data_IF_363311479428
#
_entry.id   IF_363311479428
#
_cell.length_a   1.000
_cell.length_b   1.000
_cell.length_c   1.000
_cell.angle_alpha   90.00
_cell.angle_beta   90.00
_cell.angle_gamma   90.00
#
_symmetry.space_group_name_H-M   'P 1'
#
loop_
_entity.id
_entity.type
_entity.pdbx_description
1 polymer ?
#
# COMPACT_ATOMS: atom_id res chain seq x y z
N UNK A 1 13.62 -13.21 13.24
CA UNK A 1 13.83 -11.58 12.38
C UNK A 1 12.40 -11.30 12.54
N UNK A 2 12.58 -9.89 12.57
CA UNK A 2 10.99 -9.52 12.19
C UNK A 2 11.02 -8.29 11.66
N UNK A 3 10.45 -8.29 10.35
CA UNK A 3 10.28 -7.11 9.29
C UNK A 3 9.16 -6.51 9.15
N UNK A 4 8.53 -5.40 9.29
CA UNK A 4 7.85 -4.51 9.37
C UNK A 4 7.24 -4.07 7.80
N UNK A 5 6.36 -4.82 7.19
CA UNK A 5 6.07 -4.35 5.91
C UNK A 5 5.58 -3.66 5.46
N UNK A 6 4.73 -2.25 7.31
CA UNK A 6 3.70 -0.92 6.33
C UNK A 6 4.43 -0.20 7.73
N UNK A 7 5.51 0.19 6.89
CA UNK A 7 6.55 1.72 8.15
C UNK A 7 6.57 2.67 6.77
N UNK A 8 5.83 3.75 7.03
CA UNK A 8 5.62 4.71 6.01
C UNK A 8 7.16 5.89 6.16
N UNK A 9 7.12 6.67 5.39
CA UNK A 9 7.91 7.56 5.53
C UNK A 9 7.53 8.92 4.59
N UNK A 10 8.35 9.75 5.03
CA UNK A 10 7.84 10.87 4.77
C UNK A 10 9.04 12.04 4.22
N UNK A 11 9.72 11.82 3.47
CA UNK A 11 11.42 12.78 3.32
C UNK A 11 10.75 14.30 3.35
N UNK A 12 12.04 15.00 4.06
CA UNK A 12 11.58 16.39 3.95
C UNK A 12 11.73 16.97 2.71
N UNK A 13 11.87 16.77 1.55
CA UNK A 13 11.52 17.95 0.42
C UNK A 13 10.85 17.32 -0.13
N UNK A 14 9.96 16.45 0.11
CA UNK A 14 8.70 15.58 0.27
C UNK A 14 7.91 16.73 0.57
N UNK A 15 8.00 16.76 1.76
CA UNK A 15 6.69 17.29 2.70
C UNK A 15 7.28 18.96 2.11
N UNK A 16 7.72 19.52 1.94
CA UNK A 16 8.10 20.61 1.36
C UNK A 16 7.26 21.29 0.55
N UNK A 17 7.45 20.22 -1.13
CA UNK A 17 6.56 20.34 -2.39
C UNK A 17 4.60 19.97 -2.00
N UNK A 18 4.14 19.60 -1.26
CA UNK A 18 3.24 19.26 -0.36
C UNK A 18 2.67 19.58 1.01
N UNK A 19 2.77 20.89 0.84
CA UNK A 19 2.49 21.26 2.79
C UNK A 19 1.41 20.92 3.14
N UNK A 20 0.09 20.69 2.55
CA UNK A 20 -0.80 20.33 3.47
C UNK A 20 -0.96 18.83 3.84
N UNK A 21 -0.05 18.14 3.32
CA UNK A 21 0.51 16.52 4.12
C UNK A 21 0.99 16.91 5.20
N UNK A 22 1.32 18.34 5.78
CA UNK A 22 1.95 18.68 7.22
C UNK A 22 0.71 18.76 7.82
N UNK A 23 -0.40 19.10 7.16
CA UNK A 23 -1.93 18.98 8.27
C UNK A 23 -2.24 17.67 7.80
N UNK A 24 -2.48 16.95 8.46
CA UNK A 24 -2.65 15.42 8.81
C UNK A 24 -4.46 15.60 9.71
N UNK A 25 -5.76 15.60 8.88
CA UNK A 25 -6.72 15.62 9.53
C UNK A 25 -7.04 14.95 11.18
N UNK A 26 -5.74 14.49 11.57
CA UNK A 26 -5.89 13.79 12.89
C UNK A 26 -5.14 15.20 14.12
N UNK A 27 -4.26 15.90 13.16
CA UNK A 27 -3.79 16.96 14.04
C UNK A 27 -2.22 16.45 14.06
N UNK A 28 -1.76 14.79 13.46
CA UNK A 28 -0.51 14.47 13.83
C UNK A 28 0.14 14.98 12.49
N UNK A 29 0.96 16.39 12.28
CA UNK A 29 1.81 16.41 11.13
C UNK A 29 2.98 15.27 10.87
N UNK A 30 2.85 15.34 9.37
CA UNK A 30 3.73 13.96 8.80
C UNK A 30 5.30 14.78 9.59
N UNK A 31 5.96 13.93 10.42
CA UNK A 31 7.31 14.01 10.80
C UNK A 31 8.49 14.33 9.36
N UNK A 32 9.04 14.82 9.21
CA UNK A 32 10.15 14.68 8.09
C UNK A 32 11.04 13.46 8.28
N UNK A 33 10.86 12.10 7.23
CA UNK A 33 11.51 11.35 8.13
C UNK A 33 12.93 11.20 7.86
N UNK A 34 13.59 10.76 8.99
CA UNK A 34 14.95 10.44 10.16
C UNK A 34 15.51 9.47 9.69
N UNK A 35 16.63 8.84 9.67
CA UNK A 35 16.79 7.75 9.26
C UNK A 35 17.36 7.26 10.91
N UNK A 36 17.77 8.26 12.18
CA UNK A 36 18.04 8.21 13.81
C UNK A 36 17.03 7.58 14.10
N UNK A 37 16.02 8.54 13.98
CA UNK A 37 14.37 8.63 14.52
C UNK A 37 13.91 6.95 14.25
N UNK A 38 13.82 6.83 13.12
CA UNK A 38 13.08 5.62 12.49
C UNK A 38 14.28 3.95 12.96
N UNK A 39 15.25 4.43 12.99
CA UNK A 39 16.10 2.90 13.22
C UNK A 39 16.24 2.86 14.92
N UNK A 40 15.97 3.92 15.56
CA UNK A 40 15.77 4.34 17.18
C UNK A 40 13.95 3.32 17.21
N UNK A 41 13.29 3.88 16.83
CA UNK A 41 11.96 2.86 16.99
C UNK A 41 11.63 1.87 16.35
N UNK A 42 12.99 1.12 15.40
CA UNK A 42 12.79 -0.33 14.94
C UNK A 42 13.65 -0.81 16.36
N UNK A 43 14.54 -0.70 17.03
CA UNK A 43 15.53 -1.03 18.24
C UNK A 43 14.07 -1.09 19.44
N UNK A 44 13.46 -0.17 19.85
CA UNK A 44 12.76 -0.30 20.91
C UNK A 44 11.65 -1.01 20.64
N UNK A 45 11.50 -1.09 19.49
CA UNK A 45 10.43 -2.36 19.16
C UNK A 45 10.89 -3.88 18.79
N UNK A 46 12.25 -3.84 18.79
CA UNK A 46 12.87 -5.39 18.48
C UNK A 46 12.36 -5.76 16.49
N UNK A 47 12.11 -4.32 15.79
CA UNK A 47 11.60 -4.38 14.50
C UNK A 47 13.47 -4.53 13.82
N UNK A 48 13.75 -5.57 12.97
CA UNK A 48 15.01 -6.13 12.37
C UNK A 48 14.90 -5.15 11.26
N UNK A 49 13.67 -5.37 10.02
CA UNK A 49 13.99 -4.64 8.68
C UNK A 49 12.67 -3.83 8.85
N UNK A 50 12.67 -2.46 8.21
CA UNK A 50 11.78 -1.99 8.12
C UNK A 50 11.48 -1.64 6.44
N UNK A 51 9.82 -1.76 5.89
CA UNK A 51 10.21 -1.93 4.51
C UNK A 51 9.44 -0.39 4.18
N UNK A 52 10.21 1.12 3.82
CA UNK A 52 9.91 1.54 3.60
C UNK A 52 8.77 1.81 2.42
N UNK A 53 7.98 3.18 2.85
CA UNK A 53 6.47 3.20 2.11
C UNK A 53 6.13 4.99 1.78
N UNK A 54 5.18 5.16 1.17
CA UNK A 54 4.63 6.29 0.81
C UNK A 54 3.00 5.91 1.03
N UNK A 55 2.48 6.51 2.08
CA UNK A 55 1.16 6.78 1.80
C UNK A 55 0.28 7.41 0.81
N UNK A 56 -0.45 6.83 -0.16
CA UNK A 56 -1.13 7.64 -1.26
C UNK A 56 -1.91 8.23 -1.58
N UNK A 57 -2.74 9.01 -2.39
CA UNK A 57 -3.33 9.60 -2.35
C UNK A 57 -3.27 11.42 -2.96
N UNK A 58 -2.18 11.97 -2.47
CA UNK A 58 -1.68 12.92 -2.46
C UNK A 58 -0.86 13.43 -4.00
N UNK A 59 -0.38 12.19 -4.57
CA UNK A 59 0.44 12.46 -5.80
C UNK A 59 -0.39 12.43 -6.93
N UNK A 60 -1.91 11.71 -6.66
CA UNK A 60 -2.49 11.98 -7.80
C UNK A 60 -3.82 12.57 -7.58
N UNK A 61 -3.67 14.13 -6.86
CA UNK A 61 -3.96 15.23 -6.61
C UNK A 61 -3.29 16.71 -6.90
N UNK A 62 -2.09 16.04 -7.08
CA UNK A 62 -1.68 17.17 -7.50
C UNK A 62 -1.59 17.67 -9.17
N UNK A 63 -2.63 17.20 -9.44
CA UNK A 63 -3.35 17.35 -11.33
C UNK A 63 -2.68 17.71 -12.09
N UNK A 64 -0.96 17.72 -11.90
CA UNK A 64 0.08 17.60 -12.85
C UNK A 64 0.86 16.87 -12.93
N UNK A 65 1.22 16.59 -14.13
CA UNK A 65 1.71 15.00 -14.94
C UNK A 65 3.01 15.61 -14.28
N UNK A 66 3.98 16.33 -14.36
CA UNK A 66 5.36 16.80 -14.16
C UNK A 66 5.60 16.99 -12.75
N UNK A 67 4.60 17.31 -11.87
CA UNK A 67 4.87 17.29 -10.46
C UNK A 67 4.45 16.30 -9.54
N UNK A 68 3.86 15.53 -10.32
CA UNK A 68 3.44 13.63 -9.99
C UNK A 68 4.61 13.38 -10.37
N UNK A 69 5.36 13.21 -11.43
CA UNK A 69 6.73 12.34 -11.35
C UNK A 69 7.51 13.15 -10.50
N UNK A 70 7.40 14.43 -10.84
CA UNK A 70 8.72 14.88 -9.46
C UNK A 70 8.53 14.67 -7.89
N UNK A 71 7.55 14.27 -7.44
CA UNK A 71 6.68 14.02 -6.21
C UNK A 71 7.56 12.49 -6.20
N UNK A 72 7.50 11.70 -7.17
CA UNK A 72 7.10 10.26 -6.60
C UNK A 72 9.11 9.80 -6.91
N UNK A 73 10.28 10.71 -8.04
CA UNK A 73 11.01 10.55 -7.81
C UNK A 73 12.01 10.86 -6.21
N UNK A 74 11.20 11.82 -5.81
CA UNK A 74 11.73 12.39 -4.41
C UNK A 74 11.74 11.36 -3.65
N UNK A 75 10.45 10.72 -3.11
CA UNK A 75 10.51 9.75 -2.69
C UNK A 75 11.08 8.35 -2.56
N UNK A 76 11.10 7.72 -3.98
CA UNK A 76 11.85 6.47 -4.90
C UNK A 76 13.75 6.80 -4.17
N UNK A 77 13.76 7.94 -4.85
CA UNK A 77 15.38 8.46 -4.47
C UNK A 77 15.69 8.26 -3.16
N UNK A 78 14.91 9.00 -2.46
CA UNK A 78 15.16 8.94 -0.61
C UNK A 78 15.04 7.73 0.13
N UNK A 79 14.28 6.84 -0.42
CA UNK A 79 14.50 5.52 0.32
C UNK A 79 15.34 4.54 -0.43
N UNK A 80 15.52 4.98 -1.76
CA UNK A 80 17.20 4.26 -1.82
C UNK A 80 18.28 4.55 -1.43
N UNK A 81 18.34 5.54 -1.25
CA UNK A 81 19.17 6.21 -0.16
C UNK A 81 19.35 5.60 0.83
N UNK A 82 18.30 5.88 1.74
CA UNK A 82 17.58 5.22 3.04
C UNK A 82 18.36 3.53 2.93
N UNK A 83 18.05 2.33 1.95
CA UNK A 83 18.52 1.25 1.66
C UNK A 83 19.85 1.53 1.30
N UNK A 84 20.35 1.87 0.88
CA UNK A 84 21.82 2.17 0.37
C UNK A 84 23.15 2.31 1.56
N UNK A 85 22.13 2.61 2.20
CA UNK A 85 23.08 3.79 3.75
C UNK A 85 23.02 2.70 4.29
N UNK A 86 21.71 1.67 4.77
CA UNK A 86 21.11 0.78 5.88
C UNK A 86 20.31 -0.27 4.95
N UNK A 87 21.47 -0.66 4.36
CA UNK A 87 20.94 -1.93 3.63
C UNK A 87 20.44 -3.21 4.38
N UNK A 88 20.65 -3.40 5.62
CA UNK A 88 20.34 -4.82 6.30
C UNK A 88 18.92 -4.28 6.79
N UNK A 89 18.85 -2.64 7.05
CA UNK A 89 17.83 -2.25 8.21
C UNK A 89 16.29 -1.81 7.32
N UNK A 90 16.44 -1.28 5.99
CA UNK A 90 15.73 -0.93 5.10
C UNK A 90 15.39 -1.73 4.41
N UNK A 91 14.15 -2.25 3.71
CA UNK A 91 13.85 -2.34 2.46
C UNK A 91 12.80 -1.25 1.83
N UNK A 92 12.47 -1.37 0.97
CA UNK A 92 12.23 -0.07 0.29
C UNK A 92 10.90 -0.27 -1.00
N UNK A 93 9.26 0.21 -1.01
CA UNK A 93 8.28 -0.05 -1.82
C UNK A 93 8.41 1.23 -3.09
N UNK A 94 8.44 0.97 -4.37
CA UNK A 94 8.53 2.07 -4.92
C UNK A 94 7.08 3.13 -5.05
N UNK A 95 7.03 4.30 -5.30
CA UNK A 95 5.56 4.97 -5.15
C UNK A 95 6.00 5.39 -7.10
N UNK A 96 4.97 5.50 -7.51
CA UNK A 96 4.74 5.66 -9.01
C UNK A 96 3.82 7.09 -9.15
N UNK A 97 4.27 7.53 -10.24
CA UNK A 97 3.70 8.60 -11.07
C UNK A 97 2.02 7.89 -12.15
N UNK A 98 1.01 7.65 -11.24
CA UNK A 98 0.25 6.67 -11.74
C UNK A 98 -1.05 7.65 -12.69
N UNK A 99 -0.73 8.91 -12.87
CA UNK A 99 -1.46 10.42 -13.92
C UNK A 99 -1.16 9.80 -15.07
N UNK A 100 0.12 9.51 -15.56
CA UNK A 100 0.65 8.99 -16.82
C UNK A 100 1.24 7.77 -16.72
N UNK A 101 0.57 7.16 -17.51
CA UNK A 101 0.92 5.08 -18.01
C UNK A 101 2.62 5.38 -18.45
N UNK A 102 2.89 5.99 -19.55
CA UNK A 102 4.57 5.65 -19.83
C UNK A 102 5.45 6.63 -18.22
N UNK A 103 4.96 7.55 -17.98
CA UNK A 103 6.31 8.20 -16.68
C UNK A 103 5.96 6.65 -15.71
N UNK A 104 4.84 5.78 -15.40
CA UNK A 104 4.81 5.27 -14.67
C UNK A 104 5.37 3.88 -14.48
N UNK A 105 5.39 3.50 -16.06
CA UNK A 105 6.50 2.21 -16.68
C UNK A 105 7.67 2.88 -16.65
N UNK A 106 8.29 3.70 -16.69
CA UNK A 106 9.55 4.47 -17.03
C UNK A 106 10.36 4.18 -15.52
N UNK A 107 9.11 5.19 -14.49
CA UNK A 107 9.41 5.31 -12.89
C UNK A 107 9.57 3.29 -12.35
N UNK A 108 8.61 3.14 -12.69
CA UNK A 108 8.86 1.43 -12.25
C UNK A 108 10.47 0.64 -12.88
N UNK A 109 10.56 0.81 -14.07
CA UNK A 109 11.59 0.63 -14.79
C UNK A 109 12.85 1.01 -13.96
N UNK A 110 12.99 2.48 -13.72
CA UNK A 110 14.11 2.98 -12.84
C UNK A 110 14.11 2.50 -11.65
N UNK A 111 13.36 2.31 -10.87
CA UNK A 111 13.20 2.00 -9.30
C UNK A 111 13.45 0.76 -9.23
N UNK A 112 13.33 -0.05 -10.39
CA UNK A 112 13.53 -1.77 -10.40
C UNK A 112 15.21 -2.10 -10.56
N UNK A 113 15.67 -1.29 -11.82
CA UNK A 113 16.68 -1.72 -12.13
C UNK A 113 17.74 -0.82 -12.08
N UNK A 114 18.08 0.42 -11.76
CA UNK A 114 18.97 1.33 -11.01
C UNK A 114 18.63 1.27 -9.37
N UNK A 115 17.58 1.90 -9.03
CA UNK A 115 17.38 1.96 -7.88
C UNK A 115 17.37 0.89 -6.82
N UNK A 116 17.10 -0.25 -7.48
CA UNK A 116 17.08 -1.84 -6.94
C UNK A 116 16.13 -2.07 -5.65
N UNK A 117 15.17 -1.10 -6.20
CA UNK A 117 13.81 -1.58 -4.80
C UNK A 117 12.99 -2.63 -4.63
N UNK A 118 11.93 -3.17 -3.90
CA UNK A 118 11.89 -4.42 -3.62
C UNK A 118 10.35 -4.73 -3.88
N UNK A 119 10.00 -3.50 -4.16
CA UNK A 119 8.46 -3.89 -4.59
C UNK A 119 7.84 -2.46 -5.27
N UNK A 120 6.41 -2.45 -4.80
CA UNK A 120 5.61 -1.33 -5.28
C UNK A 120 4.52 -0.87 -4.28
N UNK A 121 3.83 0.15 -3.75
CA UNK A 121 3.49 0.69 -3.07
C UNK A 121 2.44 1.12 -3.78
N UNK A 122 0.85 1.32 -4.17
CA UNK A 122 -0.28 1.32 -4.53
C UNK A 122 -1.51 2.19 -4.07
N UNK A 123 -2.10 3.20 -4.32
CA UNK A 123 -3.34 3.39 -3.44
C UNK A 123 -4.24 2.48 -3.96
N UNK A 124 -5.88 2.68 -3.43
CA UNK A 124 -6.41 1.38 -3.95
C UNK A 124 -7.18 2.15 -4.93
N UNK A 125 -7.11 3.63 -5.53
CA UNK A 125 -7.54 3.90 -6.65
C UNK A 125 -6.77 5.51 -7.04
N UNK A 126 -6.50 5.55 -8.23
CA UNK A 126 -6.42 6.67 -8.89
C UNK A 126 -7.04 7.74 -9.07
N UNK A 127 -7.09 8.79 -8.54
CA UNK A 127 -7.91 9.66 -8.54
C UNK A 127 -9.58 9.59 -8.54
N UNK A 128 -9.94 8.13 -8.19
CA UNK A 128 -11.08 7.54 -8.29
C UNK A 128 -10.82 6.07 -9.17
N UNK A 129 -10.22 5.87 -10.24
CA UNK A 129 -10.37 4.78 -11.08
C UNK A 129 -9.50 4.13 -10.08
N UNK A 130 -9.85 2.70 -10.54
CA UNK A 130 -9.67 1.46 -9.76
C UNK A 130 -8.53 1.14 -11.19
N UNK A 131 -7.43 -0.01 -10.45
CA UNK A 131 -6.59 -0.13 -11.41
C UNK A 131 -6.60 -1.60 -11.75
N UNK A 132 -7.74 -2.05 -11.85
CA UNK A 132 -8.44 -2.75 -13.02
C UNK A 132 -8.93 -2.75 -13.89
N UNK A 133 -8.99 -1.51 -14.67
CA UNK A 133 -9.42 -0.60 -15.91
C UNK A 133 -8.50 -0.77 -16.80
N UNK A 134 -9.15 -1.06 -17.91
CA UNK A 134 -7.84 -1.29 -18.99
C UNK A 134 -7.11 0.23 -19.14
N UNK A 135 -6.94 0.98 -19.04
CA UNK A 135 -6.05 1.90 -19.03
C UNK A 135 -4.51 1.68 -18.15
N UNK A 136 -5.14 1.03 -17.30
CA UNK A 136 -3.54 0.79 -16.45
C UNK A 136 -2.84 -1.00 -16.74
N UNK A 137 -3.66 -1.64 -18.13
CA UNK A 137 -2.40 -2.97 -18.22
C UNK A 137 -1.18 -2.35 -18.47
N UNK A 138 -0.54 -0.97 -18.84
CA UNK A 138 0.89 -0.75 -19.07
C UNK A 138 1.82 -1.54 -17.65
N UNK A 139 0.73 -0.88 -17.00
CA UNK A 139 1.69 -1.03 -15.00
C UNK A 139 1.51 -2.49 -14.73
N UNK A 140 0.63 -3.36 -15.28
CA UNK A 140 0.23 -5.08 -14.56
C UNK A 140 1.48 -5.52 -15.44
N UNK A 141 1.61 -4.87 -17.02
CA UNK A 141 2.62 -6.10 -17.68
C UNK A 141 4.14 -5.50 -16.77
N UNK A 142 4.20 -4.49 -16.11
CA UNK A 142 5.92 -3.98 -16.46
C UNK A 142 5.92 -4.42 -15.19
N UNK A 143 4.86 -4.91 -14.07
CA UNK A 143 4.81 -5.21 -12.72
C UNK A 143 5.59 -6.29 -12.78
N UNK A 144 4.39 -7.03 -13.29
CA UNK A 144 4.38 -8.93 -13.81
C UNK A 144 5.82 -9.45 -14.06
N UNK A 145 6.46 -8.36 -14.89
CA UNK A 145 8.04 -8.40 -15.58
C UNK A 145 8.92 -8.24 -14.66
N UNK A 146 8.94 -7.56 -13.45
CA UNK A 146 9.37 -7.28 -12.29
C UNK A 146 9.59 -8.06 -11.46
N UNK A 147 8.59 -9.18 -11.34
CA UNK A 147 8.47 -9.93 -10.20
C UNK A 147 8.58 -9.87 -8.42
N UNK A 148 8.09 -8.52 -8.50
CA UNK A 148 8.41 -8.17 -7.12
C UNK A 148 6.88 -7.66 -6.71
N UNK A 149 6.60 -8.13 -5.15
CA UNK A 149 5.62 -7.64 -4.99
C UNK A 149 4.57 -6.42 -5.15
N UNK A 150 3.53 -6.45 -4.68
CA UNK A 150 2.54 -5.00 -4.88
C UNK A 150 2.00 -4.78 -3.73
N UNK A 151 1.89 -3.92 -3.07
CA UNK A 151 1.48 -3.39 -1.65
C UNK A 151 0.40 -2.36 -1.93
N UNK A 152 -0.83 -2.65 -1.79
CA UNK A 152 -1.79 -2.20 -2.00
C UNK A 152 -2.53 -1.30 -0.64
N UNK A 153 -2.84 0.03 -0.10
CA UNK A 153 -2.49 0.59 0.79
C UNK A 153 -3.95 1.62 0.59
N UNK A 154 -5.42 2.01 1.41
CA UNK A 154 -5.69 2.51 1.23
C UNK A 154 -5.79 4.60 1.18
N UNK A 155 -6.71 4.80 -0.03
CA UNK A 155 -6.31 6.08 -0.30
C UNK A 155 -7.23 7.07 -0.72
N UNK A 156 -7.46 8.20 -0.53
CA UNK A 156 -8.96 9.08 -1.15
C UNK A 156 -9.78 8.14 -1.65
N UNK A 157 -10.62 7.66 -1.17
CA UNK A 157 -11.73 7.04 -2.09
C UNK A 157 -12.70 8.03 -2.84
N UNK A 158 -13.37 7.78 -3.38
CA UNK A 158 -14.57 7.90 -4.27
C UNK A 158 -15.48 8.51 -3.09
N UNK A 159 -16.42 9.77 -3.50
CA UNK A 159 -16.93 10.00 -2.01
C UNK A 159 -16.96 10.23 -0.83
N UNK A 160 -15.27 10.45 -0.96
CA UNK A 160 -14.95 10.44 0.68
C UNK A 160 -15.81 11.89 1.53
N UNK A 161 -15.95 12.99 0.94
CA UNK A 161 -17.01 13.78 1.80
C UNK A 161 -17.93 13.67 2.43
N UNK A 162 -18.43 12.53 1.91
CA UNK A 162 -19.67 12.08 3.29
C UNK A 162 -19.16 11.49 4.17
N UNK A 163 -17.92 11.10 4.53
CA UNK A 163 -17.00 10.42 5.70
C UNK A 163 -16.45 10.88 6.65
N UNK A 164 -16.49 12.33 6.32
CA UNK A 164 -15.43 13.40 6.74
C UNK A 164 -15.57 13.46 8.32
N UNK A 165 -16.85 13.46 8.61
CA UNK A 165 -17.58 14.05 9.88
C UNK A 165 -17.22 12.72 11.18
N UNK A 166 -16.36 12.80 12.10
CA UNK A 166 -15.65 11.94 12.77
C UNK A 166 -14.95 11.04 12.44
N UNK A 167 -13.91 11.28 11.30
CA UNK A 167 -12.99 11.03 10.68
C UNK A 167 -13.85 9.05 10.45
N UNK A 168 -15.00 9.05 9.93
CA UNK A 168 -15.35 7.76 9.35
C UNK A 168 -15.04 7.15 8.16
N UNK A 169 -14.14 8.17 7.26
CA UNK A 169 -13.47 7.98 6.19
C UNK A 169 -12.08 7.05 6.14
N UNK A 170 -11.24 7.37 7.68
CA UNK A 170 -10.57 6.36 7.97
C UNK A 170 -10.96 5.25 9.00
N UNK A 171 -11.66 5.05 9.43
CA UNK A 171 -12.45 4.60 10.14
C UNK A 171 -13.36 3.47 9.52
N UNK A 172 -14.09 3.37 8.72
CA UNK A 172 -14.78 2.65 7.56
C UNK A 172 -14.43 2.72 6.19
N UNK A 173 -14.31 3.80 5.69
CA UNK A 173 -14.06 4.10 4.14
C UNK A 173 -13.00 3.65 3.81
N UNK A 174 -12.17 3.63 4.49
CA UNK A 174 -10.49 2.82 3.87
C UNK A 174 -10.73 1.82 3.63
N UNK A 175 -11.41 1.00 5.00
CA UNK A 175 -11.07 -0.58 4.83
C UNK A 175 -12.00 -1.29 3.55
N UNK A 176 -13.37 -0.22 3.64
CA UNK A 176 -14.54 -0.34 2.67
C UNK A 176 -14.07 -0.57 0.96
N UNK A 177 -12.73 0.58 1.16
CA UNK A 177 -12.17 0.77 -0.34
C UNK A 177 -10.93 -0.22 -0.74
N UNK A 178 -10.53 -0.55 0.56
CA UNK A 178 -9.48 -1.38 0.21
C UNK A 178 -10.38 -3.03 -0.32
N UNK A 179 -11.34 -3.02 0.43
CA UNK A 179 -12.36 -4.52 -0.21
C UNK A 179 -12.41 -4.28 -1.44
N UNK A 180 -13.23 -3.49 -2.08
CA UNK A 180 -13.37 -2.96 -3.12
C UNK A 180 -12.42 -2.84 -4.18
N UNK A 181 -10.81 -1.88 -3.62
CA UNK A 181 -10.24 -2.64 -4.64
C UNK A 181 -9.88 -3.67 -5.32
N UNK A 182 -9.33 -4.68 -3.68
CA UNK A 182 -8.27 -6.08 -4.15
C UNK A 182 -9.94 -7.00 -4.89
N UNK A 183 -11.45 -7.05 -4.35
CA UNK A 183 -12.04 -7.87 -5.10
C UNK A 183 -12.26 -7.42 -6.47
N UNK A 184 -12.47 -5.85 -7.01
CA UNK A 184 -12.08 -6.03 -8.27
C UNK A 184 -11.09 -6.25 -9.47
N UNK A 185 -9.44 -6.08 -8.51
CA UNK A 185 -8.30 -7.03 -9.18
C UNK A 185 -8.36 -8.31 -9.28
N UNK A 186 -9.41 -9.09 -8.30
CA UNK A 186 -9.59 -10.64 -8.37
C UNK A 186 -10.54 -10.65 -9.46
N UNK A 187 -11.87 -10.44 -9.39
CA UNK A 187 -13.17 -10.16 -10.26
C UNK A 187 -12.61 -9.85 -11.65
N UNK A 188 -11.85 -8.98 -11.84
CA UNK A 188 -11.09 -9.17 -13.23
C UNK A 188 -9.95 -9.67 -13.87
N UNK A 189 -9.90 -10.96 -13.58
CA UNK A 189 -8.64 -11.97 -14.10
C UNK A 189 -7.79 -11.55 -13.60
N UNK A 190 -6.93 -10.38 -12.92
CA UNK A 190 -5.48 -9.99 -12.62
C UNK A 190 -4.79 -11.14 -12.52
N UNK A 191 -5.09 -11.74 -11.62
CA UNK A 191 -4.57 -13.15 -11.40
C UNK A 191 -3.95 -14.27 -12.25
N UNK A 192 -5.45 -14.28 -12.93
CA UNK A 192 -5.21 -15.11 -14.39
C UNK A 192 -4.30 -14.85 -15.17
N UNK A 193 -4.40 -13.38 -15.52
CA UNK A 193 -3.04 -13.10 -16.31
C UNK A 193 -2.16 -12.94 -16.35
N UNK A 194 -1.47 -13.01 -14.54
CA UNK A 194 -0.29 -12.70 -13.93
C UNK A 194 -0.43 -13.62 -12.75
N UNK A 195 0.13 -15.09 -13.37
CA UNK A 195 -0.14 -15.70 -12.36
C UNK A 195 1.40 -15.77 -11.16
N UNK A 196 1.84 -15.12 -11.65
CA UNK A 196 3.23 -15.10 -10.24
C UNK A 196 3.01 -13.71 -9.51
N UNK A 197 1.90 -13.18 -9.90
CA UNK A 197 1.70 -11.70 -8.86
C UNK A 197 1.54 -11.81 -7.59
N UNK A 198 2.53 -11.02 -6.59
CA UNK A 198 2.49 -11.50 -5.49
C UNK A 198 1.73 -9.97 -5.11
N UNK A 199 0.88 -9.96 -4.13
CA UNK A 199 0.04 -9.23 -3.67
C UNK A 199 0.22 -9.02 -1.98
N UNK A 200 0.29 -7.80 -1.10
CA UNK A 200 0.00 -7.20 0.01
C UNK A 200 -1.49 -6.47 -0.24
N UNK A 201 -1.69 -7.32 1.02
CA UNK A 201 -3.24 -6.21 1.12
C UNK A 201 -2.97 -5.57 2.51
N UNK A 202 -3.45 -3.87 2.99
CA UNK A 202 -2.95 -3.38 4.10
C UNK A 202 -3.95 -3.97 5.24
N UNK A 203 -3.85 -3.50 6.33
CA UNK A 203 -4.80 -3.62 7.30
C UNK A 203 -5.95 -4.64 7.01
N UNK A 204 -4.90 -6.13 6.96
CA UNK A 204 -5.89 -6.91 7.17
C UNK A 204 -6.74 -7.50 6.01
N UNK A 205 -6.27 -6.54 4.98
CA UNK A 205 -7.31 -6.16 3.86
C UNK A 205 -9.02 -5.86 3.75
N UNK A 206 -8.74 -5.03 4.82
CA UNK A 206 -10.27 -4.24 5.04
C UNK A 206 -11.44 -5.54 5.40
N UNK A 207 -11.98 -5.93 4.63
CA UNK A 207 -13.61 -6.63 5.00
C UNK A 207 -13.27 -8.00 4.47
N UNK A 208 -12.51 -8.36 3.24
CA UNK A 208 -12.31 -9.26 2.48
C UNK A 208 -12.90 -10.44 3.44
N UNK A 209 -12.25 -11.15 4.34
CA UNK A 209 -11.63 -12.02 4.70
C UNK A 209 -13.26 -12.49 5.85
N UNK A 210 -14.24 -10.87 6.25
CA UNK A 210 -15.23 -11.32 6.89
C UNK A 210 -16.21 -11.28 6.27
N UNK A 211 -16.33 -10.99 4.49
CA UNK A 211 -17.23 -10.75 3.62
C UNK A 211 -16.81 -12.52 2.81
N UNK A 212 -16.21 -13.27 2.77
CA UNK A 212 -15.76 -14.08 1.93
C UNK A 212 -16.92 -15.25 1.29
N UNK A 213 -17.59 -15.33 1.84
CA UNK A 213 -18.79 -16.61 1.60
C UNK A 213 -19.70 -15.65 0.63
N UNK A 214 -19.52 -14.23 0.48
CA UNK A 214 -20.46 -13.40 0.16
C UNK A 214 -19.72 -12.82 -1.44
N UNK A 215 -18.50 -12.59 -0.86
CA UNK A 215 -17.27 -12.74 -2.70
C UNK A 215 -17.28 -13.67 -3.62
N UNK A 216 -17.80 -14.45 -2.67
CA UNK A 216 -18.09 -16.24 -3.71
C UNK A 216 -19.32 -16.50 -4.76
N UNK A 217 -20.15 -15.50 -4.34
CA UNK A 217 -21.05 -14.75 -5.61
C UNK A 217 -20.82 -14.71 -6.56
N UNK A 218 -21.32 -15.44 -7.45
CA UNK A 218 -20.66 -14.97 -8.96
C UNK A 218 -21.58 -13.99 -9.89
N UNK A 219 -22.77 -13.87 -9.00
CA UNK A 219 -23.88 -12.60 -9.67
C UNK A 219 -22.69 -11.41 -10.22
N UNK A 220 -23.17 -10.54 -11.17
CA UNK A 220 -22.47 -9.61 -11.61
C UNK A 220 -21.12 -10.05 -12.64
N UNK A 221 -21.47 -11.72 -12.66
CA UNK A 221 -20.20 -12.36 -13.85
C UNK A 221 -18.86 -11.75 -13.53
N UNK A 222 -18.36 -12.13 -12.75
CA UNK A 222 -16.60 -11.82 -12.42
C UNK A 222 -15.83 -12.95 -13.57
N UNK A 223 -15.01 -12.48 -14.17
CA UNK A 223 -14.30 -12.66 -15.30
C UNK A 223 -12.71 -13.74 -15.12
N UNK A 224 -12.76 -13.71 -13.56
CA UNK A 224 -11.66 -14.59 -12.88
C UNK A 224 -11.96 -16.51 -12.99
N UNK A 225 -11.00 -17.03 -13.56
CA UNK A 225 -11.23 -18.30 -14.15
C UNK A 225 -12.06 -19.57 -12.79
N UNK A 226 -11.12 -19.00 -11.89
CA UNK A 226 -11.24 -19.81 -10.56
C UNK A 226 -12.28 -19.04 -9.21
N UNK A 227 -12.89 -20.29 -8.13
CA UNK A 227 -13.71 -19.12 -7.65
C UNK A 227 -13.15 -17.88 -6.66
N UNK A 228 -13.62 -16.80 -6.77
CA UNK A 228 -13.16 -15.53 -6.03
C UNK A 228 -11.84 -15.64 -4.45
N UNK A 229 -12.44 -17.00 -3.92
CA UNK A 229 -11.96 -17.39 -2.72
C UNK A 229 -10.63 -17.59 -2.86
N UNK A 230 -10.29 -18.61 -3.83
CA UNK A 230 -8.96 -19.25 -3.98
C UNK A 230 -8.02 -18.20 -4.32
N UNK A 231 -8.22 -17.04 -5.07
CA UNK A 231 -7.30 -16.04 -5.45
C UNK A 231 -6.83 -15.00 -3.93
N UNK A 232 -8.23 -14.61 -3.21
CA UNK A 232 -7.96 -13.83 -1.93
C UNK A 232 -7.23 -14.88 -0.73
N UNK A 233 -7.05 -16.36 -0.92
CA UNK A 233 -6.43 -16.72 -0.24
C UNK A 233 -4.69 -17.54 -0.57
N UNK A 234 -4.36 -16.57 -1.95
CA UNK A 234 -3.18 -16.30 -2.08
C UNK A 234 -2.51 -15.19 -1.77
N UNK A 235 -3.47 -13.93 -1.16
CA UNK A 235 -2.89 -12.76 -1.09
C UNK A 235 -2.20 -12.42 0.03
N UNK A 236 -1.17 -11.51 0.58
CA UNK A 236 -0.65 -11.88 1.52
C UNK A 236 -1.68 -10.34 2.70
N UNK A 237 -1.36 -10.32 3.92
CA UNK A 237 -2.45 -9.66 4.77
C UNK A 237 -1.29 -9.38 5.83
N UNK A 238 -1.36 -7.91 6.03
CA UNK A 238 -0.62 -6.95 6.90
C UNK A 238 -1.19 -6.90 8.11
N UNK A 239 -1.12 -7.05 9.70
CA UNK A 239 -1.42 -7.05 10.43
C UNK A 239 -1.56 -5.45 11.41
N UNK A 240 -1.33 -4.17 10.06
CA UNK A 240 -1.51 -2.84 10.52
C UNK A 240 -2.73 -2.13 10.85
N UNK A 241 -2.66 -1.06 12.17
CA UNK A 241 -3.54 -0.74 12.52
C UNK A 241 -4.05 -1.49 13.93
N UNK A 242 -5.54 -0.91 14.50
CA UNK A 242 -6.51 -1.29 15.72
C UNK A 242 -7.01 -2.80 15.51
N UNK A 243 -6.32 -3.51 15.25
CA UNK A 243 -6.98 -4.91 14.90
C UNK A 243 -7.27 -5.77 16.29
N UNK A 244 -8.86 -6.09 16.14
CA UNK A 244 -8.66 -6.96 17.88
C UNK A 244 -8.16 -8.30 16.96
N UNK A 245 -7.49 -9.34 18.20
CA UNK A 245 -7.05 -10.65 18.03
C UNK A 245 -8.28 -11.49 17.81
N UNK A 246 -9.60 -11.08 17.75
CA UNK A 246 -10.47 -12.39 17.06
C UNK A 246 -10.37 -11.84 15.50
N UNK A 247 -10.30 -11.33 15.04
CA UNK A 247 -10.19 -10.95 13.59
C UNK A 247 -8.46 -11.41 12.93
N UNK A 248 -7.32 -11.08 13.95
CA UNK A 248 -6.60 -11.63 13.33
C UNK A 248 -5.94 -13.42 13.27
N UNK A 249 -7.09 -13.79 14.33
CA UNK A 249 -7.22 -15.15 14.37
C UNK A 249 -8.34 -15.98 12.97
N UNK A 250 -8.92 -15.13 13.01
CA UNK A 250 -10.11 -15.32 11.80
C UNK A 250 -9.34 -15.55 10.37
N UNK A 251 -8.55 -14.36 10.14
CA UNK A 251 -7.54 -14.04 9.29
C UNK A 251 -6.64 -15.69 9.00
N UNK A 252 -5.78 -15.94 10.60
CA UNK A 252 -5.10 -17.12 10.30
C UNK A 252 -5.74 -18.45 9.91
N UNK A 253 -6.68 -18.10 10.44
CA UNK A 253 -7.70 -19.81 10.22
C UNK A 253 -8.39 -20.03 9.20
N UNK A 254 -8.43 -18.98 7.66
CA UNK A 254 -8.71 -18.86 6.59
C UNK A 254 -7.66 -19.00 5.60
N UNK A 255 -6.67 -18.18 6.04
CA UNK A 255 -5.45 -18.15 5.15
C UNK A 255 -3.84 -18.84 5.83
N UNK A 256 -4.01 -19.30 6.74
CA UNK A 256 -3.21 -19.56 7.36
C UNK A 256 -2.08 -18.73 7.83
N UNK A 257 -0.66 -19.11 8.56
CA UNK A 257 0.34 -18.16 9.20
C UNK A 257 1.06 -17.49 7.97
N UNK A 258 1.73 -18.69 7.04
CA UNK A 258 2.25 -18.22 5.50
C UNK A 258 1.73 -16.91 4.81
N UNK A 259 0.73 -16.62 5.23
CA UNK A 259 -0.07 -15.18 4.42
C UNK A 259 -0.22 -14.47 5.49
N UNK A 260 0.04 -14.06 7.01
CA UNK A 260 0.41 -13.04 7.51
C UNK A 260 1.87 -12.37 7.40
N UNK A 261 1.38 -11.00 7.56
CA UNK A 261 2.87 -10.58 7.51
C UNK A 261 2.55 -9.67 8.49
N UNK A 262 3.83 -9.29 9.62
CA UNK A 262 3.82 -7.78 10.77
C UNK A 262 3.82 -6.48 10.26
N UNK A 263 2.71 -5.86 10.59
CA UNK A 263 2.94 -4.15 9.84
C UNK A 263 2.38 -3.30 11.41
N UNK A 264 3.16 -2.39 11.60
CA UNK A 264 2.72 -1.23 12.64
C UNK A 264 2.19 -0.37 11.96
N UNK A 265 2.29 0.01 10.62
CA UNK A 265 1.57 1.45 10.45
C UNK A 265 2.61 3.34 10.96
N UNK A 266 3.64 2.61 11.46
CA UNK A 266 4.32 3.35 11.70
C UNK A 266 5.02 4.66 10.70
N UNK A 267 4.61 5.90 10.86
CA UNK A 267 4.41 6.57 12.08
C UNK A 267 2.81 6.86 12.46
N UNK A 268 2.30 6.14 11.84
CA UNK A 268 0.18 6.41 11.66
C UNK A 268 -0.25 5.99 13.16
N UNK A 269 0.22 4.45 13.13
CA UNK A 269 0.09 3.49 14.07
C UNK A 269 0.27 4.14 15.58
N UNK A 270 -0.40 4.06 16.50
CA UNK A 270 -0.17 4.64 17.89
C UNK A 270 1.39 3.43 18.34
N UNK A 271 2.55 3.36 17.51
CA UNK A 271 3.61 2.92 17.70
C UNK A 271 4.05 3.55 19.07
N UNK A 272 3.66 4.17 20.53
CA UNK A 272 4.41 4.32 21.46
C UNK A 272 4.07 5.49 21.87
N UNK A 273 3.14 6.04 21.82
CA UNK A 273 3.52 7.16 23.01
C UNK A 273 2.18 6.88 24.02
N UNK A 274 2.08 6.46 24.83
CA UNK A 274 1.39 6.69 25.70
C UNK A 274 0.19 5.24 26.29
N UNK A 275 0.33 3.96 26.01
CA UNK A 275 -0.86 3.42 26.87
C UNK A 275 0.00 2.41 27.38
#
# INVERSE_FOLDING_TARGET
MIIDTHFHAFPGKFLELIPEAQNDVRGVGFHAFDHREYLNVMEQYGIDIGVLSNTGGRIEKAGDRAKALELCKILNDSFADAHAKYPHRFKTFARLPMVDMDDCVAELERCYKDLKMHGVMMPTNVAGKYIDEPQFKPFWDALAAGGKPLFIHPANAPCQSNWDKYSLHQKILWPTDSTLAISRIVYAGIFDHYPNLKMIASHLGGMILLYLDRLNWREGKPVCREEPESYFEKIYYDTAGPIRAAFIKLVYDTVGADQILFGADYPHGRGGKDD
#
